data_IF_824239621345
#
_entry.id   IF_824239621345
#
_cell.length_a   1.000
_cell.length_b   1.000
_cell.length_c   1.000
_cell.angle_alpha   90.00
_cell.angle_beta   90.00
_cell.angle_gamma   90.00
#
_symmetry.space_group_name_H-M   'P 1'
#
loop_
_entity.id
_entity.type
_entity.pdbx_description
1 polymer ?
#
# COMPACT_ATOMS: atom_id res chain seq x y z
N UNK A 1 -6.37 -26.11 7.83
CA UNK A 1 -6.13 -24.69 8.03
C UNK A 1 -4.80 -24.70 7.09
N UNK A 2 -4.57 -23.74 6.60
CA UNK A 2 -3.26 -22.90 5.48
C UNK A 2 -2.50 -21.87 6.77
N UNK A 3 -1.54 -22.26 7.18
CA UNK A 3 -0.73 -21.22 8.41
C UNK A 3 -0.20 -20.25 7.24
N UNK A 4 0.01 -18.55 7.61
CA UNK A 4 0.82 -18.05 7.27
C UNK A 4 2.32 -18.77 7.34
N UNK A 5 3.16 -17.94 6.45
CA UNK A 5 4.20 -18.56 5.95
C UNK A 5 5.47 -17.48 6.96
N UNK A 6 4.81 -16.38 7.16
CA UNK A 6 5.40 -15.35 7.95
C UNK A 6 4.29 -14.66 8.51
N UNK A 7 3.85 -14.62 10.07
CA UNK A 7 3.56 -13.95 10.92
C UNK A 7 3.55 -12.62 10.78
N UNK A 8 4.75 -12.86 10.45
CA UNK A 8 5.28 -10.45 10.58
C UNK A 8 5.94 -10.16 9.05
N UNK A 9 5.83 -8.97 8.99
CA UNK A 9 5.98 -8.05 7.91
C UNK A 9 5.41 -8.55 6.25
N UNK A 10 4.43 -9.10 6.16
CA UNK A 10 4.18 -9.82 5.53
C UNK A 10 3.25 -9.27 4.47
N UNK A 11 2.96 -7.82 4.81
CA UNK A 11 2.32 -7.09 3.92
C UNK A 11 3.16 -6.20 3.21
N UNK A 12 2.60 -5.92 1.68
CA UNK A 12 2.91 -5.81 0.56
C UNK A 12 2.46 -4.05 0.56
N UNK A 13 1.98 -4.11 1.08
CA UNK A 13 1.08 -2.38 0.89
C UNK A 13 0.44 -1.99 2.14
N UNK A 14 0.77 -0.92 2.80
CA UNK A 14 0.59 -0.19 3.80
C UNK A 14 -0.27 1.13 3.32
N UNK A 15 -0.99 1.93 4.54
CA UNK A 15 -1.34 3.11 4.00
C UNK A 15 -1.20 3.71 5.48
N UNK A 16 -0.58 4.96 5.52
CA UNK A 16 -0.30 5.59 7.22
C UNK A 16 -1.28 6.96 6.73
N UNK A 17 -1.43 7.01 7.69
CA UNK A 17 -2.64 8.83 7.48
C UNK A 17 -1.37 9.69 8.81
N UNK A 18 -2.12 10.66 7.65
CA UNK A 18 -1.26 12.15 8.47
C UNK A 18 -2.72 12.54 9.32
N UNK A 19 -2.64 13.17 10.49
CA UNK A 19 -3.62 13.99 11.25
C UNK A 19 -3.41 15.38 11.65
N UNK A 20 -4.02 15.94 11.94
CA UNK A 20 -4.27 17.25 12.97
C UNK A 20 -4.45 16.83 14.18
N UNK A 21 -5.16 15.20 14.48
CA UNK A 21 -5.63 15.03 16.03
C UNK A 21 -4.71 13.96 16.07
N UNK A 22 -4.39 14.07 17.10
CA UNK A 22 -3.56 11.78 17.74
C UNK A 22 -2.86 12.21 18.56
N UNK A 23 -2.32 11.19 18.79
CA UNK A 23 -1.84 11.37 20.23
C UNK A 23 -0.40 10.66 19.53
N UNK A 24 1.17 11.32 20.30
CA UNK A 24 2.71 10.78 20.23
C UNK A 24 2.84 9.27 21.08
N UNK A 25 3.76 8.71 20.52
CA UNK A 25 4.61 7.10 21.13
C UNK A 25 4.33 7.32 22.54
N UNK A 26 4.42 7.87 23.15
CA UNK A 26 4.72 8.16 24.87
C UNK A 26 3.33 8.43 25.57
N UNK A 27 2.30 8.91 25.00
CA UNK A 27 1.33 9.09 25.54
C UNK A 27 0.31 8.00 25.63
N UNK A 28 -0.26 7.86 27.14
CA UNK A 28 -1.33 7.19 27.35
C UNK A 28 -2.15 6.82 26.29
N UNK A 29 -2.43 5.17 26.30
CA UNK A 29 -3.58 4.60 25.44
C UNK A 29 -5.07 5.35 26.34
N UNK A 30 -4.67 6.03 27.33
CA UNK A 30 -5.85 5.92 27.76
C UNK A 30 -5.90 8.03 27.51
N UNK A 31 -5.17 8.20 27.50
CA UNK A 31 -4.90 9.98 27.10
C UNK A 31 -6.08 10.32 26.21
N UNK A 32 -6.52 11.39 26.49
CA UNK A 32 -6.91 12.27 25.31
C UNK A 32 -6.57 12.51 23.67
N UNK A 33 -6.88 12.82 22.86
CA UNK A 33 -6.53 13.19 21.53
C UNK A 33 -6.04 14.28 21.59
N UNK A 34 -4.99 14.82 21.62
CA UNK A 34 -4.10 16.51 21.27
C UNK A 34 -4.34 16.78 20.02
N UNK A 35 -4.19 18.61 19.45
CA UNK A 35 -3.94 18.92 18.23
C UNK A 35 -2.36 18.73 17.89
N UNK A 36 -2.21 18.37 16.55
CA UNK A 36 -0.13 17.98 16.26
C UNK A 36 -0.47 18.03 15.00
N UNK A 37 0.77 17.31 14.22
CA UNK A 37 0.95 16.73 12.96
C UNK A 37 1.74 15.61 13.20
N UNK A 38 0.66 14.54 13.16
CA UNK A 38 0.75 12.72 13.26
C UNK A 38 1.10 12.39 11.99
N UNK A 39 2.10 10.79 12.21
CA UNK A 39 1.51 10.28 10.75
C UNK A 39 1.63 8.53 11.69
N UNK A 40 0.71 8.13 11.13
CA UNK A 40 0.55 6.70 11.38
C UNK A 40 -0.32 6.44 11.29
N UNK A 41 -1.19 4.91 12.19
CA UNK A 41 -2.38 4.72 12.33
C UNK A 41 -3.67 5.06 12.66
N UNK A 42 -4.93 5.02 11.96
CA UNK A 42 -6.02 5.52 12.79
C UNK A 42 -6.15 4.43 13.84
N UNK A 43 -6.61 5.68 14.90
CA UNK A 43 -6.54 5.01 16.50
C UNK A 43 -8.16 4.49 16.36
N UNK A 44 -8.03 2.94 17.17
CA UNK A 44 -9.09 2.31 16.95
C UNK A 44 -10.50 2.89 17.67
N UNK A 45 -11.47 2.60 16.96
CA UNK A 45 -12.63 3.39 16.92
C UNK A 45 -12.95 4.46 16.82
N UNK A 46 -11.84 5.08 15.97
CA UNK A 46 -11.81 6.50 15.70
C UNK A 46 -11.50 6.72 14.02
N UNK A 47 -12.15 8.09 12.96
CA UNK A 47 -11.86 8.08 11.93
C UNK A 47 -11.11 9.42 11.64
N UNK A 48 -11.34 9.56 12.86
CA UNK A 48 -10.39 11.37 12.65
C UNK A 48 -9.37 11.28 13.41
N UNK A 49 -8.51 10.49 14.23
CA UNK A 49 -7.40 10.82 15.32
C UNK A 49 -6.18 9.31 15.05
N UNK A 50 -5.13 10.01 14.98
CA UNK A 50 -3.46 8.93 14.22
C UNK A 50 -3.07 8.97 15.40
N UNK A 51 -2.67 7.45 15.62
CA UNK A 51 -1.41 7.11 16.84
C UNK A 51 -0.12 7.53 15.43
N UNK A 52 0.53 7.93 16.34
CA UNK A 52 2.17 7.91 15.94
C UNK A 52 2.80 6.50 15.55
N UNK A 53 3.34 6.13 14.36
CA UNK A 53 4.28 4.86 14.09
C UNK A 53 5.75 5.49 14.36
N UNK A 54 6.27 4.89 15.36
CA UNK A 54 7.74 5.45 15.48
C UNK A 54 8.90 4.07 15.26
N UNK A 55 7.99 3.50 14.91
CA UNK A 55 9.11 2.22 14.81
C UNK A 55 8.37 0.50 14.21
N UNK A 56 8.57 -0.59 14.01
CA UNK A 56 8.53 -1.13 13.57
C UNK A 56 6.66 -2.03 14.28
N UNK A 57 6.24 -1.87 13.32
CA UNK A 57 4.68 -2.32 13.05
C UNK A 57 4.18 -3.61 13.57
N UNK A 58 5.79 -4.55 12.71
CA UNK A 58 5.46 -5.93 12.58
C UNK A 58 4.60 -6.54 11.35
N UNK A 59 3.97 -5.49 10.53
CA UNK A 59 3.29 -5.78 9.37
C UNK A 59 3.89 -5.68 8.20
N UNK A 60 4.83 -4.51 8.02
CA UNK A 60 5.08 -4.10 7.14
C UNK A 60 7.12 -3.77 6.86
N UNK A 61 7.56 -3.27 5.92
CA UNK A 61 8.96 -3.14 5.73
C UNK A 61 9.19 -1.96 7.16
N UNK A 62 10.06 -3.17 7.85
CA UNK A 62 10.88 -2.59 9.06
C UNK A 62 11.73 -1.61 8.83
N UNK A 63 12.32 -1.30 7.78
CA UNK A 63 13.38 -0.56 7.52
C UNK A 63 12.55 1.07 6.92
N UNK A 64 11.59 0.55 5.89
CA UNK A 64 10.73 2.02 6.01
C UNK A 64 9.72 2.30 7.09
N UNK A 65 9.47 1.64 8.03
CA UNK A 65 8.47 2.25 8.94
C UNK A 65 9.28 2.89 10.05
N UNK A 66 10.89 2.68 10.14
CA UNK A 66 11.64 3.38 10.92
C UNK A 66 11.94 4.47 10.28
N UNK A 67 11.72 4.89 8.97
CA UNK A 67 12.02 6.03 8.58
C UNK A 67 10.34 7.07 8.29
N UNK A 68 9.22 6.32 9.38
CA UNK A 68 8.20 7.35 9.41
C UNK A 68 8.66 8.13 10.05
N UNK A 69 9.19 8.70 11.22
CA UNK A 69 9.32 9.63 12.36
C UNK A 69 10.05 10.78 11.55
N UNK A 70 10.98 10.40 10.00
CA UNK A 70 11.87 11.40 9.60
C UNK A 70 10.82 12.01 8.30
N UNK A 71 10.03 11.32 8.07
CA UNK A 71 9.38 11.55 6.62
C UNK A 71 7.98 12.78 7.49
N UNK A 72 7.35 12.30 8.95
CA UNK A 72 6.54 13.08 9.59
C UNK A 72 7.69 14.39 9.89
N UNK A 73 8.94 14.13 10.37
CA UNK A 73 9.54 15.72 10.95
C UNK A 73 9.65 15.97 9.40
N UNK A 74 9.94 15.62 7.97
CA UNK A 74 10.09 16.34 6.91
C UNK A 74 8.96 17.00 6.26
N UNK A 75 7.79 16.11 6.64
CA UNK A 75 6.34 17.26 6.06
C UNK A 75 6.07 18.01 7.21
N UNK A 76 6.45 18.34 8.14
CA UNK A 76 6.00 19.33 9.28
C UNK A 76 6.70 20.77 8.94
N UNK A 77 8.10 19.99 8.84
CA UNK A 77 8.93 21.06 8.67
C UNK A 77 9.13 22.08 7.36
N UNK A 78 8.03 21.67 6.49
CA UNK A 78 7.25 22.49 5.42
C UNK A 78 5.92 23.40 5.76
N UNK A 79 5.70 23.74 6.94
CA UNK A 79 4.77 24.28 7.57
C UNK A 79 3.03 23.98 6.91
N UNK A 80 3.04 22.59 6.16
CA UNK A 80 2.21 22.86 5.45
C UNK A 80 1.18 21.73 6.61
N UNK A 81 -0.22 21.95 6.84
CA UNK A 81 -1.14 21.30 7.89
C UNK A 81 -1.19 19.74 7.61
N UNK A 82 -1.66 18.95 8.71
CA UNK A 82 -1.51 17.86 8.47
C UNK A 82 -3.29 17.52 8.26
N UNK A 83 -3.88 16.34 7.78
CA UNK A 83 -5.55 16.92 8.05
C UNK A 83 -6.02 16.79 8.92
N UNK A 84 -6.87 17.69 8.99
CA UNK A 84 -7.94 17.84 10.42
C UNK A 84 -9.27 17.12 9.87
N UNK A 85 -8.96 15.43 10.05
CA UNK A 85 -10.44 15.26 9.76
C UNK A 85 -11.74 15.71 9.74
N UNK A 86 -12.07 16.71 10.97
CA UNK A 86 -13.72 16.95 11.52
C UNK A 86 -14.14 17.91 10.76
N UNK A 87 -12.37 19.26 10.92
CA UNK A 87 -12.70 20.49 9.75
C UNK A 87 -12.86 19.93 8.46
N UNK A 88 -12.33 18.80 8.20
CA UNK A 88 -12.24 18.79 6.44
C UNK A 88 -11.09 19.42 5.74
N UNK A 89 -10.25 19.95 6.44
CA UNK A 89 -9.24 21.03 6.00
C UNK A 89 -7.54 20.08 6.15
N UNK A 90 -6.53 20.60 5.73
CA UNK A 90 -5.10 20.72 5.71
C UNK A 90 -4.79 20.00 4.34
N UNK A 91 -3.39 19.75 4.44
CA UNK A 91 -2.24 19.78 2.99
C UNK A 91 -2.21 18.03 3.19
N UNK A 92 -1.70 17.52 4.21
CA UNK A 92 -0.79 16.15 3.98
C UNK A 92 -2.11 15.24 4.62
N UNK A 93 -2.28 14.20 3.47
CA UNK A 93 -3.45 13.34 3.71
C UNK A 93 -2.97 11.57 4.27
N UNK A 94 -2.02 11.44 3.45
CA UNK A 94 -1.64 9.62 3.33
C UNK A 94 -0.53 9.19 3.02
N UNK A 95 0.30 8.65 3.38
CA UNK A 95 1.24 8.33 2.60
C UNK A 95 0.80 6.41 2.51
N UNK A 96 1.03 6.04 0.97
CA UNK A 96 0.63 4.94 0.53
C UNK A 96 1.95 4.64 -0.16
N UNK A 97 2.16 2.89 0.83
CA UNK A 97 3.27 2.22 0.02
C UNK A 97 3.13 1.12 -0.50
N UNK A 98 3.98 0.81 -1.56
CA UNK A 98 3.44 -0.64 -2.01
C UNK A 98 5.30 -0.97 -1.90
N UNK A 99 5.17 -2.60 -1.81
CA UNK A 99 6.71 -3.52 -1.77
C UNK A 99 6.55 -4.24 -2.71
N UNK A 100 7.60 -4.40 -3.28
CA UNK A 100 7.84 -6.01 -3.81
C UNK A 100 8.76 -6.58 -3.05
N UNK A 101 8.28 -7.77 -2.37
CA UNK A 101 8.94 -8.88 -1.89
C UNK A 101 9.75 -9.43 -2.45
N UNK A 102 9.74 -9.77 -3.59
CA UNK A 102 10.53 -10.59 -4.54
C UNK A 102 11.81 -9.67 -4.93
N UNK A 103 11.80 -8.36 -5.46
CA UNK A 103 12.77 -7.31 -5.84
C UNK A 103 13.04 -6.36 -4.64
N UNK A 104 12.68 -6.85 -3.32
CA UNK A 104 12.68 -5.70 -2.16
C UNK A 104 12.74 -4.06 -2.75
N UNK A 105 11.77 -3.90 -3.67
CA UNK A 105 11.25 -2.35 -4.10
C UNK A 105 10.45 -1.59 -3.22
N UNK A 106 10.16 -0.70 -3.23
CA UNK A 106 9.05 0.31 -2.87
C UNK A 106 8.52 1.53 -3.90
N UNK A 107 7.54 1.11 -3.90
CA UNK A 107 6.47 2.16 -4.60
C UNK A 107 5.89 3.13 -3.22
N UNK A 108 6.40 4.71 -3.52
CA UNK A 108 5.64 5.20 -2.67
C UNK A 108 4.70 6.41 -3.00
N UNK A 109 3.68 6.44 -2.45
CA UNK A 109 2.86 7.95 -3.30
C UNK A 109 2.44 8.76 -1.65
N UNK A 110 2.67 9.91 -1.99
CA UNK A 110 2.37 10.51 -1.05
C UNK A 110 1.08 11.32 -1.86
N UNK A 111 -0.20 11.60 -0.39
CA UNK A 111 -1.26 12.05 -0.96
C UNK A 111 -1.27 13.32 -0.73
N UNK A 112 -2.07 14.36 -1.08
CA UNK A 112 -1.73 16.13 -0.81
C UNK A 112 -3.30 16.17 -0.75
N UNK A 113 -3.85 17.32 -0.19
CA UNK A 113 -4.48 18.55 -1.15
C UNK A 113 -3.82 19.45 -2.14
N UNK A 114 -4.32 19.76 -3.00
CA UNK A 114 -4.35 21.18 -3.78
C UNK A 114 -3.73 22.21 -2.92
N UNK A 115 -4.41 22.58 -1.74
CA UNK A 115 -4.60 23.74 -1.34
C UNK A 115 -3.15 24.09 -0.31
N UNK A 116 -2.28 24.94 -0.55
CA UNK A 116 -0.77 25.25 -0.44
C UNK A 116 0.24 24.32 -1.29
N UNK A 117 0.12 23.68 -2.26
CA UNK A 117 0.59 23.23 -3.06
C UNK A 117 2.09 23.87 -3.82
N UNK A 118 1.74 25.50 -3.68
CA UNK A 118 3.14 25.88 -4.42
C UNK A 118 3.80 26.22 -3.07
N UNK A 119 3.98 26.01 -2.08
CA UNK A 119 4.45 25.95 -0.79
C UNK A 119 5.49 24.68 -0.53
N UNK A 120 4.92 23.69 -0.89
CA UNK A 120 5.60 22.49 -1.03
C UNK A 120 6.33 21.65 -1.99
N UNK A 121 7.82 21.54 -1.85
CA UNK A 121 8.62 21.12 -2.79
C UNK A 121 8.67 19.54 -2.72
N UNK A 122 7.82 19.25 -3.79
CA UNK A 122 7.48 18.03 -4.32
C UNK A 122 8.91 17.21 -4.51
N UNK A 123 9.46 18.16 -5.51
CA UNK A 123 10.78 17.46 -5.39
C UNK A 123 11.62 17.40 -4.56
N UNK A 124 12.12 18.40 -3.93
CA UNK A 124 13.26 17.58 -2.61
C UNK A 124 13.04 16.54 -1.71
N UNK A 125 10.95 16.65 -1.22
CA UNK A 125 10.61 15.26 -0.91
C UNK A 125 10.57 14.13 -1.04
N UNK A 126 10.84 14.62 -2.61
CA UNK A 126 11.22 13.11 -3.86
C UNK A 126 12.63 12.55 -3.77
N UNK A 127 13.77 13.50 -3.45
CA UNK A 127 15.17 13.47 -3.17
C UNK A 127 15.53 13.39 -2.11
N UNK A 128 14.78 13.95 -0.60
CA UNK A 128 15.22 12.91 0.39
C UNK A 128 14.28 11.84 0.62
N UNK A 129 13.59 10.99 -0.09
CA UNK A 129 13.10 9.41 -0.35
C UNK A 129 14.29 8.96 -0.98
N UNK A 130 14.24 9.59 -1.51
CA UNK A 130 15.96 8.66 -2.80
C UNK A 130 17.12 8.83 -1.72
N UNK A 131 17.54 9.79 -0.89
CA UNK A 131 18.39 9.60 -0.31
C UNK A 131 18.67 8.42 0.84
N UNK A 132 17.50 8.63 1.42
CA UNK A 132 16.80 7.61 2.71
C UNK A 132 16.88 6.34 2.27
N UNK A 133 16.19 5.62 1.17
CA UNK A 133 16.04 4.28 0.68
C UNK A 133 16.57 4.30 -0.35
N UNK A 134 17.24 4.85 -1.13
CA UNK A 134 18.39 4.28 -2.48
C UNK A 134 17.71 3.77 -3.26
N UNK A 135 18.66 2.60 -3.57
CA UNK A 135 18.41 1.42 -4.99
C UNK A 135 16.64 0.87 -4.53
N UNK A 136 16.50 0.48 -2.92
CA UNK A 136 15.25 0.15 -2.61
C UNK A 136 13.95 1.31 -2.96
N UNK A 137 13.73 2.49 -3.64
CA UNK A 137 13.35 3.37 -4.12
C UNK A 137 12.65 2.90 -5.25
N UNK A 138 11.87 2.26 -5.53
CA UNK A 138 11.45 2.20 -7.14
C UNK A 138 10.71 3.44 -7.91
N UNK A 139 10.05 4.07 -7.14
CA UNK A 139 9.54 4.90 -7.66
C UNK A 139 8.95 5.84 -6.71
N UNK A 140 8.58 7.21 -6.55
CA UNK A 140 7.78 8.11 -5.98
C UNK A 140 6.39 8.89 -7.20
N UNK A 141 5.52 8.78 -6.10
CA UNK A 141 4.24 9.62 -6.82
C UNK A 141 4.20 10.86 -6.56
N UNK A 142 3.08 11.58 -6.55
CA UNK A 142 2.44 12.25 -5.57
C UNK A 142 0.85 12.41 -6.31
N UNK A 143 0.28 12.44 -5.09
CA UNK A 143 -1.47 12.45 -6.05
C UNK A 143 -2.28 13.31 -5.13
N UNK A 144 -2.55 14.24 -6.22
CA UNK A 144 -3.85 15.55 -5.32
C UNK A 144 -4.68 14.79 -5.28
N UNK A 145 -5.67 14.86 -3.96
CA UNK A 145 -6.43 14.77 -3.80
C UNK A 145 -7.42 15.42 -2.62
N UNK A 146 -8.90 16.37 -3.27
CA UNK A 146 -9.26 17.51 -2.80
C UNK A 146 -10.55 16.72 -2.09
N UNK A 147 -11.28 15.39 -2.29
CA UNK A 147 -12.42 15.06 -2.04
C UNK A 147 -12.63 15.09 -0.56
N UNK A 148 -13.12 15.44 0.04
CA UNK A 148 -13.56 15.68 1.31
C UNK A 148 -14.44 14.75 2.20
N UNK A 149 -14.74 13.84 1.22
CA UNK A 149 -15.84 12.90 1.55
C UNK A 149 -15.29 12.20 2.48
N UNK A 150 -17.27 10.94 2.94
CA UNK A 150 -16.55 10.42 4.53
C UNK A 150 -15.62 9.15 4.02
N UNK A 151 -15.74 8.87 3.04
CA UNK A 151 -14.64 7.61 2.18
C UNK A 151 -14.06 7.83 1.02
N UNK A 152 -12.80 8.71 1.23
CA UNK A 152 -11.91 9.25 0.90
C UNK A 152 -11.03 7.92 0.68
N UNK A 153 -10.73 7.78 -0.59
CA UNK A 153 -9.82 6.88 -1.10
C UNK A 153 -8.39 6.97 -0.87
N UNK A 154 -7.51 6.53 -0.51
CA UNK A 154 -5.69 6.97 -0.87
C UNK A 154 -5.24 6.84 -2.00
N UNK A 155 -6.06 6.52 -3.01
CA UNK A 155 -5.41 5.92 -4.49
C UNK A 155 -6.22 6.77 -5.57
N UNK A 156 -7.61 7.12 -5.14
CA UNK A 156 -7.81 8.58 -5.80
C UNK A 156 -7.77 9.89 -6.06
N UNK A 157 -7.77 10.47 -7.14
CA UNK A 157 -7.02 11.76 -7.36
C UNK A 157 -6.01 11.93 -8.52
N UNK A 158 -5.44 12.83 -9.42
CA UNK A 158 -5.06 13.11 -9.87
C UNK A 158 -3.75 12.71 -9.26
N UNK A 159 -2.52 11.60 -9.97
CA UNK A 159 -1.39 11.12 -9.73
C UNK A 159 -0.34 11.61 -10.72
N UNK A 160 0.76 12.01 -10.24
CA UNK A 160 2.08 12.40 -11.11
C UNK A 160 3.34 11.48 -11.02
N UNK A 161 3.85 10.76 -11.39
CA UNK A 161 5.42 10.58 -11.30
C UNK A 161 6.07 11.28 -11.04
N UNK A 162 7.13 11.16 -9.74
CA UNK A 162 7.80 12.87 -9.34
C UNK A 162 9.31 11.87 -10.26
N UNK A 163 9.61 10.62 -9.60
CA UNK A 163 10.80 10.23 -9.92
C UNK A 163 10.64 8.62 -10.18
N UNK A 164 11.92 8.00 -10.22
CA UNK A 164 11.71 5.98 -11.00
C UNK A 164 10.60 5.82 -11.94
N UNK A 165 9.97 4.69 -11.26
CA UNK A 165 8.87 4.09 -12.32
C UNK A 165 7.65 4.03 -11.16
N UNK A 166 6.69 4.15 -11.89
CA UNK A 166 5.02 3.86 -11.16
C UNK A 166 4.58 2.48 -11.38
N UNK A 167 5.33 1.51 -11.12
CA UNK A 167 5.28 -0.07 -10.75
C UNK A 167 6.13 -0.62 -10.21
N UNK A 168 6.20 -1.78 -9.35
CA UNK A 168 7.08 -2.48 -9.19
C UNK A 168 6.17 -3.66 -9.30
N UNK A 169 7.58 -4.99 -9.98
CA UNK A 169 7.81 -6.50 -10.03
C UNK A 169 7.01 -7.06 -9.24
N UNK A 170 6.48 -7.90 -8.76
CA UNK A 170 6.31 -8.80 -8.13
C UNK A 170 6.05 -10.43 -8.68
N UNK A 171 6.82 -11.28 -8.60
CA UNK A 171 6.92 -12.66 -8.50
C UNK A 171 6.05 -13.92 -7.92
N UNK A 172 4.96 -14.29 -8.31
CA UNK A 172 4.24 -15.35 -8.04
C UNK A 172 4.11 -16.45 -8.65
N UNK A 173 4.63 -17.65 -8.10
CA UNK A 173 4.33 -18.92 -9.03
C UNK A 173 5.26 -18.80 -10.86
N UNK A 174 6.40 -17.86 -10.46
CA UNK A 174 7.16 -17.80 -11.52
C UNK A 174 6.52 -17.62 -12.74
N UNK A 175 5.35 -16.36 -12.37
CA UNK A 175 4.79 -15.18 -13.00
C UNK A 175 5.39 -13.64 -12.08
N UNK A 176 5.38 -12.64 -13.67
CA UNK A 176 5.92 -11.41 -12.92
C UNK A 176 4.65 -10.74 -13.35
N UNK A 177 4.52 -9.55 -12.34
CA UNK A 177 3.39 -9.14 -12.35
C UNK A 177 3.74 -7.75 -11.89
N UNK A 178 3.56 -6.81 -13.26
CA UNK A 178 3.31 -5.30 -12.93
C UNK A 178 2.42 -4.66 -11.86
N UNK A 179 2.47 -4.23 -10.34
CA UNK A 179 1.81 -3.99 -9.51
C UNK A 179 2.13 -2.55 -9.13
N UNK A 180 0.53 -1.71 -9.94
CA UNK A 180 0.65 -0.39 -10.18
C UNK A 180 -0.09 0.57 -8.82
N UNK A 181 -0.14 1.25 -8.18
CA UNK A 181 -0.20 2.02 -7.20
C UNK A 181 -1.60 1.45 -6.45
N UNK A 182 -2.50 1.95 -7.88
CA UNK A 182 -3.82 1.71 -8.01
C UNK A 182 -4.33 0.08 -8.10
N UNK A 183 -3.77 -0.68 -8.65
CA UNK A 183 -4.03 -1.97 -8.86
C UNK A 183 -4.17 -2.45 -7.14
N UNK A 184 -5.10 -3.56 -7.29
CA UNK A 184 -5.46 -4.59 -6.61
C UNK A 184 -4.25 -5.46 -6.66
N UNK A 185 -3.85 -6.16 -5.63
CA UNK A 185 -2.99 -7.29 -5.80
C UNK A 185 -3.20 -7.79 -3.98
N UNK A 186 -2.98 -9.05 -3.92
CA UNK A 186 -2.41 -9.51 -2.37
C UNK A 186 -1.91 -8.95 -1.54
N UNK A 187 -2.71 -8.83 -0.51
CA UNK A 187 -1.54 -8.17 0.79
C UNK A 187 -0.49 -8.76 1.19
N UNK A 188 -0.45 -10.42 0.97
CA UNK A 188 0.05 -10.67 1.60
C UNK A 188 0.92 -12.01 0.56
N UNK A 189 1.91 -11.76 -0.45
CA UNK A 189 2.07 -12.58 -1.56
C UNK A 189 2.45 -13.54 -0.82
N UNK A 190 2.70 -13.97 0.16
CA UNK A 190 3.76 -15.63 0.36
C UNK A 190 2.51 -16.56 0.74
N UNK A 191 1.09 -15.49 1.90
CA UNK A 191 0.10 -16.54 1.66
C UNK A 191 -0.53 -16.24 0.70
N UNK A 192 -0.89 -15.83 -0.95
CA UNK A 192 -1.52 -15.87 -1.66
C UNK A 192 -0.89 -16.69 -3.13
N UNK A 193 0.59 -17.20 -2.41
CA UNK A 193 1.08 -17.93 -3.43
C UNK A 193 0.53 -19.24 -2.67
N UNK A 194 0.36 -20.03 -1.54
CA UNK A 194 -0.32 -21.17 -0.86
C UNK A 194 -1.55 -21.30 -0.99
N UNK A 195 -2.24 -19.66 -1.49
CA UNK A 195 -3.86 -19.77 -1.53
C UNK A 195 -4.08 -20.39 -3.28
N UNK A 196 -2.99 -20.28 -4.11
CA UNK A 196 -3.50 -20.03 -5.60
C UNK A 196 -2.88 -21.93 -5.85
N UNK A 197 -1.81 -22.25 -5.36
CA UNK A 197 -1.57 -23.67 -5.04
C UNK A 197 -2.89 -24.40 -4.71
N UNK A 198 -3.58 -24.16 -3.81
CA UNK A 198 -4.42 -24.62 -3.92
C UNK A 198 -5.86 -24.48 -4.69
N UNK A 199 -5.56 -23.26 -5.29
CA UNK A 199 -6.94 -23.41 -5.97
C UNK A 199 -6.16 -24.07 -7.51
N UNK A 200 -4.80 -24.19 -8.11
CA UNK A 200 -4.55 -24.74 -8.76
C UNK A 200 -4.62 -26.71 -8.67
N UNK A 201 -4.78 -26.84 -7.49
CA UNK A 201 -4.68 -28.44 -6.86
C UNK A 201 -6.40 -28.54 -6.99
N UNK A 202 -7.34 -27.62 -6.52
CA UNK A 202 -9.12 -27.93 -6.76
C UNK A 202 -8.83 -28.09 -8.35
N UNK A 203 -8.62 -27.18 -9.17
CA UNK A 203 -9.07 -27.04 -10.49
C UNK A 203 -8.62 -27.88 -11.52
N UNK A 204 -7.55 -28.70 -11.05
CA UNK A 204 -7.07 -29.87 -11.65
C UNK A 204 -7.23 -31.59 -11.03
N UNK A 205 -7.99 -31.07 -9.80
CA UNK A 205 -7.90 -32.76 -9.66
C UNK A 205 -9.65 -32.98 -10.50
N UNK A 206 -9.61 -34.33 -10.17
CA UNK A 206 -10.43 -35.60 -10.92
C UNK A 206 -11.50 -35.97 -10.40
N UNK A 207 -12.89 -36.05 -10.95
CA UNK A 207 -12.83 -35.90 -12.62
C UNK A 207 -13.57 -34.21 -12.35
N UNK A 208 -13.22 -33.01 -12.83
CA UNK A 208 -14.21 -32.27 -13.79
C UNK A 208 -15.00 -33.13 -14.59
N UNK A 209 -16.44 -32.77 -14.39
CA UNK A 209 -16.99 -33.68 -15.58
C UNK A 209 -16.99 -33.58 -16.82
N UNK A 210 -16.08 -34.21 -17.91
CA UNK A 210 -15.81 -33.97 -19.11
C UNK A 210 -16.26 -33.30 -19.57
N UNK A 211 -16.50 -31.89 -20.24
CA UNK A 211 -16.95 -30.95 -20.96
C UNK A 211 -17.33 -31.99 -22.17
N UNK A 212 -18.22 -32.12 -22.86
CA UNK A 212 -18.46 -32.98 -24.59
C UNK A 212 -17.79 -32.43 -25.30
N UNK A 213 -16.80 -31.78 -25.33
CA UNK A 213 -16.23 -31.09 -26.07
C UNK A 213 -14.48 -30.75 -25.84
N UNK A 214 -13.28 -30.95 -26.96
CA UNK A 214 -12.35 -30.83 -26.79
C UNK A 214 -11.46 -29.48 -26.12
N UNK A 215 -12.68 -28.70 -25.94
CA UNK A 215 -12.13 -27.50 -25.38
C UNK A 215 -12.92 -27.30 -24.18
N UNK A 216 -12.18 -27.11 -22.86
CA UNK A 216 -11.99 -26.69 -21.66
C UNK A 216 -11.99 -25.04 -21.36
N UNK A 217 -13.28 -24.80 -21.18
CA UNK A 217 -13.89 -23.31 -20.62
C UNK A 217 -13.25 -22.63 -19.83
N UNK A 218 -12.61 -22.20 -18.88
CA UNK A 218 -12.14 -21.26 -17.82
C UNK A 218 -12.93 -20.15 -17.48
N UNK A 219 -13.70 -20.01 -16.63
CA UNK A 219 -14.22 -18.26 -16.17
C UNK A 219 -13.55 -17.69 -15.34
N UNK A 220 -12.76 -16.83 -14.80
CA UNK A 220 -12.44 -16.38 -14.43
C UNK A 220 -13.03 -14.71 -13.54
N UNK A 221 -14.00 -15.06 -12.55
CA UNK A 221 -15.23 -14.18 -12.23
C UNK A 221 -14.41 -13.35 -10.74
N UNK A 222 -14.72 -11.67 -11.02
CA UNK A 222 -13.86 -11.14 -10.28
C UNK A 222 -12.07 -10.82 -10.28
N UNK A 223 -11.78 -10.99 -11.22
CA UNK A 223 -10.81 -11.84 -11.63
C UNK A 223 -9.44 -10.34 -11.49
N UNK A 224 -9.85 -9.20 -11.24
CA UNK A 224 -9.24 -8.33 -11.16
C UNK A 224 -8.28 -7.78 -11.90
N UNK A 225 -6.58 -7.95 -11.26
CA UNK A 225 -5.41 -8.11 -12.68
C UNK A 225 -5.41 -9.76 -13.08
N UNK A 226 -6.48 -10.43 -12.75
CA UNK A 226 -6.53 -11.81 -14.11
C UNK A 226 -5.32 -12.92 -12.84
N UNK A 227 -4.81 -12.85 -11.97
CA UNK A 227 -3.92 -13.75 -11.32
C UNK A 227 -3.77 -14.69 -11.41
N UNK A 228 -5.24 -15.33 -10.70
CA UNK A 228 -5.53 -16.80 -10.96
C UNK A 228 -5.97 -17.05 -12.51
N UNK A 229 -6.72 -16.71 -13.16
CA UNK A 229 -6.64 -16.70 -14.75
C UNK A 229 -5.04 -17.32 -15.44
N UNK A 230 -4.40 -16.18 -15.32
CA UNK A 230 -3.07 -16.53 -15.89
C UNK A 230 -2.26 -17.57 -15.09
N UNK A 231 -2.47 -17.71 -13.76
CA UNK A 231 -1.68 -19.15 -13.10
C UNK A 231 -2.34 -20.39 -14.08
N UNK A 232 -3.82 -20.36 -14.02
CA UNK A 232 -4.46 -21.53 -14.68
C UNK A 232 -4.24 -21.92 -16.24
N UNK A 233 -4.24 -20.40 -16.95
CA UNK A 233 -3.60 -20.64 -18.27
C UNK A 233 -2.13 -21.44 -18.68
N UNK A 234 -1.31 -21.27 -17.88
CA UNK A 234 -0.02 -21.38 -17.88
C UNK A 234 0.27 -22.96 -17.54
N UNK A 235 -0.94 -23.07 -16.47
CA UNK A 235 -0.62 -25.25 -16.02
C UNK A 235 -1.45 -25.77 -16.97
N UNK A 236 -2.27 -25.22 -17.75
CA UNK A 236 -2.71 -25.98 -18.42
C UNK A 236 -2.67 -25.90 -19.96
N UNK A 237 -1.39 -24.80 -20.31
CA UNK A 237 -0.36 -25.08 -21.54
C UNK A 237 0.82 -26.18 -21.53
N UNK A 238 0.56 -27.18 -20.26
CA UNK A 238 2.09 -28.27 -19.72
C UNK A 238 1.13 -29.16 -20.09
N UNK A 239 0.05 -29.50 -20.64
CA UNK A 239 -0.53 -30.82 -21.27
C UNK A 239 -0.13 -31.64 -22.57
#
# INVERSE_FOLDING_TARGET
WIDAPSPFHYRNKMEYSFAAIGRGPDADPDAEFGDGFHLGFKARGTWWAVEDLEDDSGLFDQQFEQLLPHIRSWCEASGLPAWHAPKREGFFRFLVVRKSLDADRLLVNLVTTSHGLEQFDVQDFGRQLGNALGERLAGFIHTLNDDTGERVEAREGASTLISGVSHVIERLHGLSFEIQMKSFFQTNPLCAERLYAQVLAYAFQEPIPKANSDQSVTMDLFCGTGTIAQLLARNSSTR
#
